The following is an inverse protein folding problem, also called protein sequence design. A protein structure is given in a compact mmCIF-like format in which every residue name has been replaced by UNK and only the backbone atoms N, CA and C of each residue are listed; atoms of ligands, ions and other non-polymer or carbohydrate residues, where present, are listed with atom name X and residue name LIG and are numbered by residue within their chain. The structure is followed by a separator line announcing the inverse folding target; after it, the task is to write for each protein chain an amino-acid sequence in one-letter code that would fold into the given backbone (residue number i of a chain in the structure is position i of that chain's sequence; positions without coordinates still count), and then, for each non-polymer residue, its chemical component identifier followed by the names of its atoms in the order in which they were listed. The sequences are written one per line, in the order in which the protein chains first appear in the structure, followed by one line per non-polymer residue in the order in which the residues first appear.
data_IF_909979634922
#
_entry.id   IF_909979634922
#
_cell.length_a   1.000
_cell.length_b   1.000
_cell.length_c   1.000
_cell.angle_alpha   90.00
_cell.angle_beta   90.00
_cell.angle_gamma   90.00
#
_symmetry.space_group_name_H-M   'P 1'
#
loop_
_entity.id
_entity.type
_entity.pdbx_description
1 polymer ?
#
# COMPACT_ATOMS: atom_id res chain seq x y z
N UNK A 1 1.80 -19.93 -35.66
CA UNK A 1 0.50 -20.23 -35.25
C UNK A 1 1.15 -19.87 -33.38
N UNK A 2 0.82 -18.48 -32.95
CA UNK A 2 1.55 -18.37 -31.85
C UNK A 2 0.85 -19.21 -30.36
N UNK A 3 1.96 -19.26 -29.61
CA UNK A 3 2.03 -19.68 -28.38
C UNK A 3 3.37 -19.24 -27.27
N UNK A 4 2.95 -18.18 -27.09
CA UNK A 4 3.85 -16.79 -26.56
C UNK A 4 4.02 -17.95 -24.99
N UNK A 5 5.27 -18.24 -24.75
CA UNK A 5 6.31 -17.84 -23.70
C UNK A 5 5.99 -17.37 -22.57
N UNK A 6 5.35 -17.77 -21.23
CA UNK A 6 6.47 -17.82 -19.82
C UNK A 6 6.13 -18.13 -18.86
N UNK A 7 6.19 -19.46 -18.04
CA UNK A 7 5.91 -19.55 -16.75
C UNK A 7 6.73 -18.33 -16.25
N UNK A 8 6.17 -17.31 -14.92
CA UNK A 8 6.99 -16.33 -14.41
C UNK A 8 6.53 -17.09 -13.12
N UNK A 9 6.91 -17.63 -12.12
CA UNK A 9 7.51 -18.61 -10.73
C UNK A 9 7.74 -17.31 -10.04
N UNK A 10 7.01 -16.92 -9.27
CA UNK A 10 6.34 -16.50 -7.86
C UNK A 10 8.26 -16.36 -7.27
N UNK A 11 9.28 -15.69 -7.20
CA UNK A 11 10.08 -15.40 -6.39
C UNK A 11 9.92 -14.23 -5.07
N UNK A 12 9.03 -14.63 -4.26
CA UNK A 12 8.66 -14.05 -2.66
C UNK A 12 10.37 -13.43 -2.49
N UNK A 13 10.41 -12.39 -2.32
CA UNK A 13 11.69 -11.38 -1.46
C UNK A 13 10.69 -11.01 -0.98
N UNK A 14 10.84 -11.26 0.47
CA UNK A 14 10.41 -10.77 1.70
C UNK A 14 11.71 -9.48 2.02
N UNK A 15 12.06 -8.47 1.65
CA UNK A 15 12.82 -7.11 2.21
C UNK A 15 12.02 -6.95 2.74
N UNK A 16 11.92 -7.82 3.75
CA UNK A 16 12.50 -6.52 5.37
C UNK A 16 13.65 -5.87 5.56
N UNK A 17 13.79 -4.94 5.36
CA UNK A 17 14.87 -4.18 5.66
C UNK A 17 14.50 -2.61 5.79
N UNK A 18 13.72 -2.37 6.96
CA UNK A 18 13.82 -1.12 7.86
C UNK A 18 14.94 -0.59 8.15
N UNK A 19 15.75 0.41 7.27
CA UNK A 19 17.43 0.36 7.61
C UNK A 19 17.26 1.78 8.38
N UNK A 20 17.85 2.15 9.48
CA UNK A 20 17.50 3.11 10.05
C UNK A 20 18.51 4.11 9.55
N UNK A 21 18.41 5.17 8.44
CA UNK A 21 19.54 5.83 8.59
C UNK A 21 19.62 7.29 7.57
N UNK A 22 18.96 8.26 7.86
CA UNK A 22 19.03 9.83 7.82
C UNK A 22 18.61 10.38 6.26
N UNK A 23 18.70 9.28 5.17
CA UNK A 23 18.21 10.06 4.12
C UNK A 23 16.50 10.57 4.26
N UNK A 24 16.40 11.92 3.54
CA UNK A 24 15.16 12.34 3.30
C UNK A 24 13.97 10.81 2.47
N UNK A 25 12.91 10.22 3.43
CA UNK A 25 12.43 9.59 3.10
C UNK A 25 11.60 10.24 1.45
N UNK A 26 12.12 9.93 0.42
CA UNK A 26 11.04 9.27 -0.59
C UNK A 26 9.94 8.55 0.02
N UNK A 27 8.85 9.25 0.72
CA UNK A 27 7.59 8.84 0.89
C UNK A 27 6.79 8.23 -0.10
N UNK A 28 7.49 7.49 -0.27
CA UNK A 28 6.61 6.44 -1.38
C UNK A 28 4.62 6.26 -0.90
N UNK A 29 4.45 7.17 -0.98
CA UNK A 29 2.82 7.57 -0.84
C UNK A 29 2.33 6.44 -1.48
N UNK A 30 1.22 5.45 -1.24
CA UNK A 30 0.76 4.39 -1.23
C UNK A 30 -0.88 4.48 -1.59
N UNK A 31 -1.65 4.67 -2.52
CA UNK A 31 -2.63 4.74 -2.68
C UNK A 31 -2.97 2.91 -2.11
N UNK A 32 -4.38 2.97 -1.34
CA UNK A 32 -5.02 1.43 -1.21
C UNK A 32 -4.80 0.45 -2.06
N UNK A 33 -5.00 0.79 -3.60
CA UNK A 33 -5.03 -0.01 -4.67
C UNK A 33 -3.77 -0.47 -4.66
N UNK A 34 -3.00 -0.08 -4.95
CA UNK A 34 -1.55 -0.13 -4.59
C UNK A 34 -1.29 -0.99 -3.47
N UNK A 35 -1.36 -0.61 -2.20
CA UNK A 35 -1.44 -1.70 -1.30
C UNK A 35 -1.72 -3.14 -1.43
N UNK A 36 -3.29 -2.86 -1.75
CA UNK A 36 -3.45 -4.71 -2.00
C UNK A 36 -2.81 -5.17 -3.10
N UNK A 37 -2.86 -4.69 -4.24
CA UNK A 37 -1.82 -5.15 -4.98
C UNK A 37 -0.41 -5.73 -5.03
N UNK A 38 0.14 -5.22 -4.12
CA UNK A 38 1.28 -5.47 -3.40
C UNK A 38 0.84 -6.96 -2.57
N UNK A 39 0.07 -6.90 -1.52
CA UNK A 39 -0.42 -7.69 -1.05
C UNK A 39 -0.85 -9.16 -1.45
N UNK A 40 -1.73 -8.91 -2.40
CA UNK A 40 -2.18 -9.81 -3.06
C UNK A 40 -1.98 -10.91 -4.13
N UNK A 41 -0.59 -9.58 -5.03
CA UNK A 41 -0.41 -9.88 -5.82
C UNK A 41 -1.04 -10.04 -7.32
N UNK A 42 -2.08 -9.58 -7.36
CA UNK A 42 -3.13 -8.84 -8.09
C UNK A 42 -2.54 -7.56 -8.58
N UNK A 43 -3.21 -7.06 -10.46
CA UNK A 43 -2.50 -5.88 -10.39
C UNK A 43 -3.23 -4.73 -10.14
N UNK A 44 -2.75 -3.61 -10.03
CA UNK A 44 -3.87 -2.30 -9.41
C UNK A 44 -5.09 -2.19 -10.63
N UNK A 45 -4.88 -2.28 -11.67
CA UNK A 45 -5.97 -2.33 -12.43
C UNK A 45 -6.93 -3.71 -12.04
N UNK A 46 -6.55 -4.86 -12.01
CA UNK A 46 -7.71 -5.75 -11.34
C UNK A 46 -8.28 -5.26 -9.66
N UNK A 47 -7.48 -5.03 -9.18
CA UNK A 47 -8.06 -4.18 -7.45
C UNK A 47 -9.00 -3.02 -7.97
N UNK A 48 -8.56 -2.45 -9.06
CA UNK A 48 -9.39 -1.54 -9.24
C UNK A 48 -11.00 -1.63 -9.67
N UNK A 49 -10.81 -2.90 -10.79
CA UNK A 49 -11.82 -3.76 -11.32
C UNK A 49 -12.95 -3.70 -10.37
N UNK A 50 -12.13 -4.91 -9.25
CA UNK A 50 -12.92 -5.28 -8.26
C UNK A 50 -13.52 -4.55 -6.95
N UNK A 51 -13.18 -3.04 -7.08
CA UNK A 51 -13.83 -1.68 -6.87
C UNK A 51 -14.68 -1.14 -7.25
N UNK A 52 -14.39 -1.26 -8.42
CA UNK A 52 -15.88 -0.55 -9.16
C UNK A 52 -17.04 -1.99 -9.54
N UNK A 53 -16.69 -3.13 -9.29
CA UNK A 53 -17.67 -4.26 -8.78
C UNK A 53 -18.57 -3.80 -7.60
N UNK A 54 -18.06 -2.70 -7.04
CA UNK A 54 -18.37 -2.45 -5.03
C UNK A 54 -17.86 -3.30 -4.13
N UNK A 55 -16.73 -3.62 -4.29
CA UNK A 55 -15.76 -4.30 -3.59
C UNK A 55 -14.73 -3.42 -3.02
N UNK A 56 -14.72 -3.46 -1.10
CA UNK A 56 -14.00 -2.39 -0.60
C UNK A 56 -12.31 -2.86 -0.52
N UNK A 57 -11.29 -1.84 -0.92
CA UNK A 57 -10.28 -2.43 -0.71
C UNK A 57 -9.83 -3.76 0.44
N UNK A 58 -10.50 -3.36 1.79
CA UNK A 58 -10.41 -4.15 2.77
C UNK A 58 -10.95 -5.66 2.51
N UNK A 59 -12.07 -5.75 1.85
CA UNK A 59 -12.56 -6.79 1.78
C UNK A 59 -11.69 -7.28 0.37
N UNK A 60 -11.24 -7.06 -0.58
CA UNK A 60 -9.98 -7.96 -1.63
C UNK A 60 -8.76 -8.86 -0.57
N UNK A 61 -8.29 -7.68 0.34
CA UNK A 61 -7.07 -7.84 1.10
C UNK A 61 -7.65 -9.00 2.10
N UNK A 62 -9.01 -9.15 3.01
CA UNK A 62 -9.12 -9.81 3.63
C UNK A 62 -9.51 -11.28 2.86
N UNK A 63 -9.90 -11.36 1.65
CA UNK A 63 -10.39 -13.00 0.72
C UNK A 63 -8.90 -12.86 0.28
N UNK A 64 -7.79 -12.45 0.56
CA UNK A 64 -6.55 -13.03 0.48
C UNK A 64 -5.60 -13.40 1.48
N UNK A 65 -6.13 -13.30 2.92
CA UNK A 65 -5.89 -13.18 3.81
C UNK A 65 -5.17 -12.43 4.69
N UNK A 66 -5.20 -11.19 3.64
CA UNK A 66 -4.18 -9.91 4.27
C UNK A 66 -4.53 -8.70 4.71
N UNK A 67 -5.79 -8.90 5.57
CA UNK A 67 -6.40 -7.80 6.18
C UNK A 67 -5.73 -7.36 6.88
N UNK A 68 -5.29 -7.58 8.22
CA UNK A 68 -4.05 -6.90 8.88
C UNK A 68 -3.25 -6.03 8.15
N UNK A 69 -2.42 -7.06 7.02
CA UNK A 69 -1.10 -6.18 7.31
C UNK A 69 -1.61 -5.05 5.76
N UNK A 70 -2.72 -5.16 5.52
CA UNK A 70 -3.46 -3.65 4.92
C UNK A 70 -3.48 -3.01 5.61
N UNK A 71 -4.39 -3.21 6.49
CA UNK A 71 -4.65 -1.98 7.82
C UNK A 71 -3.27 -1.38 8.44
N UNK A 72 -2.12 -2.08 9.16
CA UNK A 72 -1.58 -1.86 8.63
C UNK A 72 -0.84 -0.90 8.09
N UNK A 73 -0.64 -1.16 6.99
CA UNK A 73 0.02 -0.62 6.12
C UNK A 73 -0.99 0.40 5.73
N UNK A 74 -1.94 1.10 5.64
CA UNK A 74 -3.02 2.09 5.16
C UNK A 74 -2.79 2.98 6.14
N UNK A 75 -2.62 2.49 7.68
CA UNK A 75 -2.75 3.43 9.05
C UNK A 75 -1.11 4.08 8.88
N UNK A 76 0.04 3.52 8.51
CA UNK A 76 1.42 3.83 8.72
C UNK A 76 1.23 4.93 7.31
N UNK A 77 0.95 4.64 6.06
CA UNK A 77 0.72 5.71 5.25
C UNK A 77 -0.10 7.13 5.20
N UNK A 78 -1.30 6.52 6.18
CA UNK A 78 -1.83 7.68 7.16
C UNK A 78 -1.06 8.91 7.70
N UNK A 79 -0.29 8.08 8.81
CA UNK A 79 0.94 8.71 9.68
C UNK A 79 1.59 9.06 9.01
N UNK A 80 2.00 8.44 7.51
CA UNK A 80 3.53 9.60 6.82
C UNK A 80 2.65 10.72 6.55
N UNK A 81 1.70 10.89 5.72
CA UNK A 81 0.94 11.78 5.32
C UNK A 81 0.93 12.83 6.40
N UNK A 82 0.19 12.92 7.47
CA UNK A 82 -0.19 13.67 8.80
C UNK A 82 1.12 14.17 9.19
N UNK A 83 2.65 13.44 9.27
CA UNK A 83 3.99 14.12 9.15
C UNK A 83 4.23 14.58 8.44
N UNK A 84 3.86 14.90 7.13
CA UNK A 84 4.43 15.56 5.69
C UNK A 84 3.53 16.88 5.78
N UNK A 85 2.18 16.83 6.02
CA UNK A 85 1.66 17.90 6.06
C UNK A 85 2.21 18.85 7.56
N UNK A 86 2.25 18.52 8.66
CA UNK A 86 3.00 19.16 9.83
C UNK A 86 4.36 19.98 9.61
N UNK A 87 5.13 18.86 8.72
CA UNK A 87 6.39 18.89 8.34
C UNK A 87 6.59 20.32 7.29
N UNK A 88 5.44 20.16 5.77
CA UNK A 88 5.42 21.70 5.36
C UNK A 88 4.59 22.52 5.63
N UNK A 89 3.91 22.80 7.36
CA UNK A 89 3.70 23.79 7.49
C UNK A 89 2.07 23.99 7.01
N UNK A 90 1.35 22.86 6.41
CA UNK A 90 0.04 23.36 6.11
C UNK A 90 -0.93 22.66 6.89
N UNK A 91 -0.49 21.53 8.47
CA UNK A 91 -1.12 21.38 9.65
C UNK A 91 -0.09 21.73 10.44
N UNK A 92 -0.89 21.89 11.89
CA UNK A 92 -0.21 22.45 12.94
C UNK A 92 -0.12 20.37 14.11
N UNK A 93 1.27 20.41 14.28
CA UNK A 93 1.00 18.82 15.15
C UNK A 93 -0.02 18.46 15.72
N UNK A 94 -0.81 19.40 16.82
CA UNK A 94 -1.85 19.62 17.85
C UNK A 94 -3.08 19.01 16.51
N UNK A 95 -3.80 19.59 15.41
CA UNK A 95 -4.52 19.03 14.62
C UNK A 95 -4.11 17.39 14.24
N UNK A 96 -2.84 17.33 13.59
CA UNK A 96 -2.48 15.52 13.60
C UNK A 96 -2.53 14.66 14.58
N UNK A 97 -2.43 15.26 15.72
CA UNK A 97 -2.88 14.16 16.93
C UNK A 97 -4.32 14.08 17.55
N UNK A 98 -5.17 14.07 16.49
CA UNK A 98 -6.38 14.56 16.42
C UNK A 98 -6.84 13.72 15.70
N UNK A 99 -6.42 13.47 15.07
CA UNK A 99 -7.14 12.07 13.51
C UNK A 99 -6.47 10.74 13.39
#
# INVERSE_FOLDING_TARGET
MIKIFNKLVATITFAGMLGTSGTALALDFKSPAQIVSELTGKTVDQVTEERVAGKGYGAIAKDAGQLEAFQNQVLEQKKAILDQRVQSGTMIQEEADQI
#
